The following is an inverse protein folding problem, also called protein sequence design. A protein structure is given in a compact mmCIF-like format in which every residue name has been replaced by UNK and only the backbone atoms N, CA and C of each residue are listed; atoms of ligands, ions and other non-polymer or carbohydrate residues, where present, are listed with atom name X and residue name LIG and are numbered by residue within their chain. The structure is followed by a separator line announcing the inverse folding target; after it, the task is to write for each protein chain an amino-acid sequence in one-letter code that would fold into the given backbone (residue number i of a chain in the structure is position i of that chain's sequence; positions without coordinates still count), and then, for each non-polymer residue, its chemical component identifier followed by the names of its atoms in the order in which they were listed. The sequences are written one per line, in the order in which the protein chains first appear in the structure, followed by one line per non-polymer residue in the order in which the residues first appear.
data_IF_832565730115
#
_entry.id   IF_832565730115
#
_cell.length_a   1.000
_cell.length_b   1.000
_cell.length_c   1.000
_cell.angle_alpha   90.00
_cell.angle_beta   90.00
_cell.angle_gamma   90.00
#
_symmetry.space_group_name_H-M   'P 1'
#
loop_
_entity.id
_entity.type
_entity.pdbx_description
1 polymer ?
#
# COMPACT_ATOMS: atom_id res chain seq x y z
N UNK A 1 -17.35 -50.78 -34.36
CA UNK A 1 -16.74 -50.22 -33.05
C UNK A 1 -15.96 -49.40 -33.99
N UNK A 2 -15.87 -48.05 -33.26
CA UNK A 2 -15.59 -46.86 -34.41
C UNK A 2 -14.14 -46.45 -33.72
N UNK A 3 -14.16 -45.65 -35.02
CA UNK A 3 -12.44 -44.59 -35.53
C UNK A 3 -11.58 -44.35 -34.20
N UNK A 4 -10.25 -44.22 -34.02
CA UNK A 4 -9.77 -43.10 -34.93
C UNK A 4 -7.93 -43.12 -35.22
N UNK A 5 -7.59 -43.00 -36.01
CA UNK A 5 -6.12 -42.55 -36.34
C UNK A 5 -5.94 -41.06 -36.68
N UNK A 6 -4.93 -40.61 -36.33
CA UNK A 6 -4.28 -39.37 -36.81
C UNK A 6 -3.95 -37.87 -35.35
N UNK A 7 -2.82 -37.62 -35.58
CA UNK A 7 -1.60 -37.99 -35.65
C UNK A 7 -0.73 -36.52 -35.23
N UNK A 8 0.54 -36.49 -34.97
CA UNK A 8 1.23 -35.22 -34.46
C UNK A 8 1.46 -34.52 -35.07
N UNK A 9 1.34 -33.07 -34.43
CA UNK A 9 1.51 -31.45 -35.17
C UNK A 9 2.13 -31.05 -34.16
N UNK A 10 2.75 -30.18 -33.51
CA UNK A 10 3.36 -29.34 -33.59
C UNK A 10 2.52 -27.76 -34.03
N UNK A 11 2.67 -27.18 -32.52
CA UNK A 11 2.47 -26.07 -32.61
C UNK A 11 2.70 -25.26 -31.56
N UNK A 12 3.91 -24.42 -31.74
CA UNK A 12 4.99 -23.40 -30.56
C UNK A 12 3.64 -22.53 -30.53
N UNK A 13 3.83 -22.42 -29.10
CA UNK A 13 3.33 -21.33 -28.19
C UNK A 13 3.68 -19.78 -28.32
N UNK A 14 2.72 -18.77 -28.89
CA UNK A 14 3.47 -18.02 -29.06
C UNK A 14 3.95 -17.20 -27.56
N UNK A 15 5.18 -16.48 -28.13
CA UNK A 15 5.97 -15.66 -27.08
C UNK A 15 5.24 -14.93 -26.12
N UNK A 16 5.86 -14.99 -24.80
CA UNK A 16 5.55 -14.20 -24.00
C UNK A 16 5.32 -12.73 -23.90
N UNK A 17 3.66 -12.03 -24.07
CA UNK A 17 3.81 -10.70 -23.83
C UNK A 17 3.86 -10.50 -22.45
N UNK A 18 4.97 -9.99 -21.90
CA UNK A 18 5.17 -9.40 -20.92
C UNK A 18 4.40 -8.42 -20.33
N UNK A 19 3.25 -8.40 -20.12
CA UNK A 19 2.30 -7.03 -19.40
C UNK A 19 3.53 -6.03 -18.51
N UNK A 20 4.55 -5.73 -19.07
CA UNK A 20 5.54 -4.91 -18.51
C UNK A 20 4.91 -3.29 -18.39
N UNK A 21 3.92 -3.41 -17.78
CA UNK A 21 3.41 -1.73 -17.11
C UNK A 21 4.42 -1.00 -17.63
N UNK A 22 5.15 -0.21 -18.51
CA UNK A 22 6.17 0.39 -17.98
C UNK A 22 6.26 1.07 -16.99
N UNK A 23 7.01 1.36 -16.28
CA UNK A 23 7.98 2.03 -15.44
C UNK A 23 7.64 3.47 -15.60
N UNK A 24 6.60 4.17 -14.39
CA UNK A 24 5.90 5.12 -14.65
C UNK A 24 7.12 5.99 -14.94
N UNK A 25 6.52 6.99 -15.89
CA UNK A 25 7.38 8.16 -16.58
C UNK A 25 6.63 9.10 -15.20
N UNK A 26 8.24 9.66 -14.86
CA UNK A 26 7.86 11.13 -13.60
C UNK A 26 7.09 11.77 -14.18
N UNK A 27 5.81 11.73 -13.52
CA UNK A 27 5.24 13.05 -14.08
C UNK A 27 5.30 14.70 -13.76
N UNK A 28 5.88 15.39 -14.91
CA UNK A 28 6.51 16.78 -14.82
C UNK A 28 5.59 17.30 -13.43
N UNK A 29 6.27 17.78 -12.35
CA UNK A 29 5.04 18.33 -11.38
C UNK A 29 5.49 20.46 -10.99
N UNK A 30 4.60 20.60 -11.20
CA UNK A 30 5.15 22.35 -11.00
C UNK A 30 5.06 21.94 -9.39
N UNK A 31 6.72 22.51 -9.03
CA UNK A 31 6.78 22.43 -7.62
C UNK A 31 7.06 21.28 -7.24
N UNK A 32 8.33 21.07 -6.72
CA UNK A 32 9.02 20.35 -5.61
C UNK A 32 8.42 20.95 -3.94
N UNK A 33 7.23 20.43 -3.68
CA UNK A 33 6.90 20.73 -2.27
C UNK A 33 7.76 21.27 -1.63
N UNK A 34 8.26 22.92 -1.16
CA UNK A 34 9.64 22.91 -0.08
C UNK A 34 9.15 22.27 1.39
N UNK A 35 7.89 21.70 1.57
CA UNK A 35 7.78 20.39 2.91
C UNK A 35 7.68 19.14 2.54
N UNK A 36 8.42 18.18 3.27
CA UNK A 36 8.52 16.57 2.55
C UNK A 36 7.04 16.07 3.17
N UNK A 37 6.54 16.98 4.18
CA UNK A 37 4.99 16.60 4.66
C UNK A 37 3.62 16.71 3.53
N UNK A 38 3.67 17.85 2.88
CA UNK A 38 2.88 18.34 1.19
C UNK A 38 3.38 17.27 0.29
N UNK A 39 4.67 16.99 0.08
CA UNK A 39 5.00 15.98 -0.64
C UNK A 39 4.07 14.35 -0.71
N UNK A 40 4.67 14.03 0.68
CA UNK A 40 3.46 13.10 1.00
C UNK A 40 2.07 12.50 1.31
N UNK A 41 1.71 13.94 1.70
CA UNK A 41 -0.24 14.10 1.43
C UNK A 41 -0.35 14.43 0.05
N UNK A 42 0.95 14.86 -1.39
CA UNK A 42 0.34 14.90 -2.19
C UNK A 42 0.20 13.71 -3.24
N UNK A 43 0.77 12.95 -2.53
CA UNK A 43 0.97 11.09 -3.02
C UNK A 43 0.13 10.56 -2.38
N UNK A 44 -0.36 10.28 -0.91
CA UNK A 44 -1.49 9.73 -0.17
C UNK A 44 -2.22 10.10 0.67
N UNK A 45 -2.58 11.62 0.39
CA UNK A 45 -3.29 12.34 1.72
C UNK A 45 -4.90 12.05 1.27
N UNK A 46 -5.15 11.58 0.21
CA UNK A 46 -6.29 11.37 -0.29
C UNK A 46 -7.23 10.38 0.79
N UNK A 47 -8.87 10.54 0.63
CA UNK A 47 -9.37 9.87 1.79
C UNK A 47 -9.22 8.55 1.57
N UNK A 48 -8.81 7.56 0.82
CA UNK A 48 -8.87 6.31 0.02
C UNK A 48 -7.47 5.49 0.18
N UNK A 49 -6.48 6.64 -0.20
CA UNK A 49 -5.26 5.71 0.06
C UNK A 49 -4.50 5.03 0.83
N UNK A 50 -4.82 5.90 2.02
CA UNK A 50 -3.91 5.51 3.03
C UNK A 50 -4.62 4.01 3.25
N UNK A 51 -6.37 3.74 3.14
CA UNK A 51 -7.20 2.49 3.31
C UNK A 51 -6.69 1.55 2.49
N UNK A 52 -5.99 2.01 1.26
CA UNK A 52 -5.73 0.92 -0.11
C UNK A 52 -4.42 0.00 0.59
N UNK A 53 -3.40 0.95 0.97
CA UNK A 53 -2.12 0.79 1.73
C UNK A 53 -2.17 0.25 2.74
N UNK A 54 -2.94 0.23 3.53
CA UNK A 54 -3.47 -0.47 5.12
C UNK A 54 -4.01 -1.96 4.53
N UNK A 55 -4.79 -2.20 3.78
CA UNK A 55 -5.63 -3.06 2.88
C UNK A 55 -4.58 -4.21 2.55
N UNK A 56 -3.54 -3.26 1.87
CA UNK A 56 -2.46 -4.58 1.06
C UNK A 56 -1.30 -4.42 2.32
N UNK A 57 -0.90 -4.14 3.11
CA UNK A 57 -0.07 -4.88 4.23
C UNK A 57 0.01 -6.34 4.80
N UNK A 58 -1.48 -6.58 4.70
CA UNK A 58 -1.16 -8.14 4.83
C UNK A 58 -1.14 -9.03 4.02
N UNK A 59 -0.99 -8.36 2.35
CA UNK A 59 -0.63 -9.28 1.78
C UNK A 59 -1.30 -8.76 -0.01
N UNK A 60 -0.86 -9.59 -0.67
CA UNK A 60 -1.50 -9.33 -2.39
C UNK A 60 -3.34 -9.29 -1.95
N UNK A 61 -3.84 -8.42 -2.86
CA UNK A 61 -5.38 -8.48 -2.78
C UNK A 61 -5.81 -8.26 -4.26
N UNK A 62 -6.96 -8.98 -4.41
CA UNK A 62 -7.53 -9.01 -5.70
C UNK A 62 -8.49 -7.18 -5.79
N UNK A 63 -9.51 -6.80 -6.91
CA UNK A 63 -9.76 -5.54 -7.10
C UNK A 63 -11.33 -5.78 -6.20
N UNK A 64 -11.87 -7.33 -5.96
CA UNK A 64 -12.89 -7.39 -5.19
C UNK A 64 -12.64 -7.61 -3.73
N UNK A 65 -11.32 -8.19 -3.61
CA UNK A 65 -11.38 -7.74 -2.00
C UNK A 65 -10.62 -6.40 -1.60
N UNK A 66 -10.28 -6.13 -1.97
CA UNK A 66 -9.99 -4.61 -1.74
C UNK A 66 -10.94 -3.79 -1.94
N UNK A 67 -12.17 -3.87 -2.59
CA UNK A 67 -13.50 -2.91 -2.54
C UNK A 67 -14.35 -3.48 -1.43
N UNK A 68 -14.25 -4.77 -0.85
CA UNK A 68 -14.20 -5.25 0.01
C UNK A 68 -14.01 -4.73 1.64
N UNK A 69 -12.63 -5.02 1.78
CA UNK A 69 -12.15 -4.21 2.81
C UNK A 69 -12.13 -2.63 3.14
N UNK A 70 -11.97 -2.04 1.77
CA UNK A 70 -12.38 -0.02 2.09
C UNK A 70 -13.67 -0.21 1.31
N UNK A 71 -14.26 0.19 2.90
CA UNK A 71 -16.17 0.17 2.71
C UNK A 71 -16.39 1.32 2.16
N UNK A 72 -17.46 1.72 1.44
CA UNK A 72 -17.74 3.11 0.81
C UNK A 72 -17.30 3.57 -0.55
N UNK A 73 -15.85 2.62 -1.45
CA UNK A 73 -15.35 3.40 -1.85
C UNK A 73 -16.06 2.85 -3.06
N UNK A 74 -16.34 4.03 -4.15
CA UNK A 74 -17.02 3.52 -5.63
C UNK A 74 -16.14 3.01 -6.76
N UNK A 75 -16.27 1.66 -7.22
CA UNK A 75 -15.80 1.09 -8.41
C UNK A 75 -14.69 1.87 -8.85
N UNK A 76 -15.36 3.22 -9.48
CA UNK A 76 -14.67 3.95 -10.23
C UNK A 76 -13.61 4.60 -9.86
N UNK A 77 -13.42 5.12 -8.41
CA UNK A 77 -12.40 6.03 -7.93
C UNK A 77 -11.47 4.58 -7.46
N UNK A 78 -11.78 3.30 -7.14
CA UNK A 78 -11.07 2.65 -6.39
C UNK A 78 -9.71 2.42 -7.44
N UNK A 79 -10.59 2.09 -9.38
CA UNK A 79 -9.62 1.22 -9.83
C UNK A 79 -8.66 2.98 -10.41
N UNK A 80 -9.36 4.58 -10.19
CA UNK A 80 -8.50 5.58 -10.59
C UNK A 80 -7.40 5.52 -9.06
N UNK A 81 -7.65 4.98 -7.77
CA UNK A 81 -6.64 5.24 -7.03
C UNK A 81 -5.64 4.00 -6.87
N UNK A 82 -6.32 3.13 -7.33
CA UNK A 82 -4.78 1.98 -7.94
C UNK A 82 -3.95 2.05 -9.02
N UNK A 83 -4.59 2.56 -10.04
CA UNK A 83 -4.19 3.48 -11.17
C UNK A 83 -3.02 4.79 -10.79
N UNK A 84 -3.39 5.34 -9.79
CA UNK A 84 -2.17 6.74 -8.88
C UNK A 84 -1.23 5.85 -8.21
N UNK A 85 -1.67 4.51 -7.61
CA UNK A 85 -0.82 3.78 -6.70
C UNK A 85 0.57 3.39 -7.10
N UNK A 86 0.13 3.07 -8.29
CA UNK A 86 1.09 2.40 -9.47
C UNK A 86 1.78 3.19 -10.11
N UNK A 87 1.35 4.65 -10.47
CA UNK A 87 2.13 5.60 -11.42
C UNK A 87 2.99 6.17 -10.19
N UNK A 88 2.67 6.00 -8.87
CA UNK A 88 3.22 6.66 -7.57
C UNK A 88 4.50 5.96 -7.32
N UNK A 89 4.49 4.47 -7.83
CA UNK A 89 5.14 3.06 -7.61
C UNK A 89 5.17 2.54 -6.12
N UNK A 90 3.51 2.88 -5.63
CA UNK A 90 3.72 2.35 -4.37
C UNK A 90 3.08 1.18 -4.17
N UNK A 91 2.20 0.56 -5.59
CA UNK A 91 1.73 -0.73 -5.71
C UNK A 91 1.96 -1.66 -7.19
N UNK A 92 1.83 -2.57 -7.27
CA UNK A 92 1.57 -3.24 -8.79
C UNK A 92 0.72 -3.94 -8.72
N UNK A 93 0.27 -4.03 -10.06
CA UNK A 93 -0.75 -5.50 -10.00
C UNK A 93 0.28 -6.34 -10.98
N UNK A 94 0.00 -7.60 -10.57
CA UNK A 94 0.26 -8.97 -11.32
C UNK A 94 -1.04 -10.01 -12.00
N UNK A 95 -0.97 -9.59 -13.30
CA UNK A 95 -2.03 -10.98 -13.83
C UNK A 95 -1.98 -12.09 -13.31
N UNK A 96 -3.07 -12.97 -12.90
CA UNK A 96 -3.04 -14.27 -12.12
C UNK A 96 -4.24 -14.81 -13.11
N UNK A 97 -5.03 -14.33 -13.95
CA UNK A 97 -5.28 -15.07 -14.88
C UNK A 97 -5.91 -14.60 -16.48
N UNK A 98 -5.65 -15.10 -17.20
CA UNK A 98 -5.51 -14.38 -19.39
C UNK A 98 -6.60 -14.22 -19.32
N UNK A 99 -7.68 -15.40 -19.18
CA UNK A 99 -9.14 -15.17 -19.96
C UNK A 99 -10.06 -15.26 -18.85
N UNK A 100 -11.20 -14.62 -18.25
CA UNK A 100 -10.96 -12.79 -18.58
C UNK A 100 -10.03 -12.56 -17.71
N UNK A 101 -8.83 -11.29 -18.08
CA UNK A 101 -7.42 -10.61 -17.56
C UNK A 101 -7.59 -10.36 -15.80
N UNK A 102 -7.19 -10.61 -15.35
CA UNK A 102 -7.48 -10.63 -13.97
C UNK A 102 -6.50 -10.48 -13.09
N UNK A 103 -6.19 -9.69 -11.79
CA UNK A 103 -5.05 -8.90 -11.69
C UNK A 103 -5.49 -9.31 -10.01
N UNK A 104 -4.24 -9.14 -9.31
CA UNK A 104 -3.81 -9.01 -7.96
C UNK A 104 -2.90 -7.80 -7.72
N UNK A 105 -2.79 -6.74 -6.73
CA UNK A 105 -2.46 -5.74 -6.12
C UNK A 105 -1.99 -6.14 -5.47
N UNK A 106 -0.38 -5.86 -5.58
CA UNK A 106 0.52 -6.39 -3.97
C UNK A 106 1.34 -4.97 -3.64
N UNK A 107 1.71 -4.02 -2.36
CA UNK A 107 2.60 -3.12 -1.79
C UNK A 107 4.21 -3.46 -2.54
N UNK A 108 4.87 -2.27 -3.18
CA UNK A 108 5.85 -2.46 -3.63
C UNK A 108 7.19 -1.97 -2.39
N UNK A 109 8.21 -2.44 -2.33
CA UNK A 109 9.36 -2.11 -1.48
C UNK A 109 9.09 -0.10 -0.66
N UNK A 110 8.32 0.44 -1.29
CA UNK A 110 7.87 1.96 -1.04
C UNK A 110 6.76 1.53 -0.39
N UNK A 111 5.77 0.70 -1.48
CA UNK A 111 4.35 0.77 -0.60
C UNK A 111 4.68 0.34 0.58
N UNK A 112 5.47 -0.46 1.28
CA UNK A 112 5.21 -1.47 2.36
C UNK A 112 6.08 -0.17 3.14
N UNK A 113 7.27 0.29 2.70
CA UNK A 113 7.75 1.29 4.01
C UNK A 113 6.49 2.66 4.38
N UNK A 114 5.93 3.00 3.64
CA UNK A 114 5.02 3.96 4.20
C UNK A 114 3.64 3.31 5.17
N UNK A 115 3.84 1.96 4.94
CA UNK A 115 2.80 1.12 6.09
C UNK A 115 3.09 1.70 7.55
N UNK A 116 4.23 1.58 7.97
CA UNK A 116 4.57 2.26 9.36
C UNK A 116 4.33 3.64 9.72
N UNK A 117 3.90 4.67 8.67
CA UNK A 117 3.41 5.87 8.95
C UNK A 117 1.65 6.02 9.19
N UNK A 118 1.30 4.94 8.10
CA UNK A 118 -0.34 4.64 8.18
C UNK A 118 -0.52 3.99 9.15
N UNK A 119 0.46 3.29 9.60
CA UNK A 119 0.01 2.23 11.02
C UNK A 119 -0.37 3.88 12.71
N UNK A 120 0.78 4.68 12.56
CA UNK A 120 1.12 5.48 13.71
C UNK A 120 -0.51 6.44 13.28
N UNK A 121 -0.91 6.81 11.87
CA UNK A 121 -1.45 7.88 11.72
C UNK A 121 -3.18 6.92 11.97
N UNK A 122 -3.41 5.68 11.79
CA UNK A 122 -4.71 4.54 12.60
C UNK A 122 -4.36 5.05 14.01
N UNK A 123 -3.09 4.77 14.46
CA UNK A 123 -3.46 4.38 16.26
C UNK A 123 -3.46 5.97 16.47
N UNK A 124 -3.22 7.33 16.09
CA UNK A 124 -3.61 8.55 16.62
C UNK A 124 -5.04 9.06 16.28
N UNK A 125 -5.54 8.27 14.91
CA UNK A 125 -6.80 8.51 14.71
C UNK A 125 -8.39 7.76 16.01
N UNK A 126 -7.38 6.47 16.18
CA UNK A 126 -8.27 5.61 17.08
C UNK A 126 -8.56 6.34 18.48
N UNK A 127 -6.92 7.55 19.22
CA UNK A 127 -7.29 7.91 20.39
C UNK A 127 -8.11 8.73 20.55
N UNK A 128 -8.69 9.30 19.38
CA UNK A 128 -9.24 10.65 19.17
C UNK A 128 -10.82 10.77 18.58
N UNK A 129 -10.71 9.29 18.02
CA UNK A 129 -12.01 8.76 18.20
C UNK A 129 -13.45 8.81 19.20
N UNK A 130 -14.02 9.64 19.05
CA UNK A 130 -15.39 9.32 20.39
C UNK A 130 -16.10 8.31 20.64
N UNK A 131 -15.86 7.16 20.03
CA UNK A 131 -16.32 6.06 20.17
C UNK A 131 -15.77 5.49 21.78
N UNK A 132 -16.64 5.79 22.96
CA UNK A 132 -16.62 5.56 23.91
C UNK A 132 -16.70 3.57 23.55
N UNK A 133 -15.64 2.96 24.31
CA UNK A 133 -15.24 1.87 24.42
C UNK A 133 -14.99 0.63 23.51
N UNK A 134 -14.50 1.13 22.63
CA UNK A 134 -14.17 0.55 21.15
C UNK A 134 -12.63 0.12 21.31
N UNK A 135 -12.39 -1.49 21.59
CA UNK A 135 -11.06 -2.34 21.50
C UNK A 135 -10.47 -1.41 19.63
N UNK A 136 -10.05 -0.49 20.28
CA UNK A 136 -8.65 0.40 19.24
C UNK A 136 -7.64 -0.39 19.44
N UNK A 137 -7.55 -1.09 17.57
CA UNK A 137 -6.58 -2.04 17.38
C UNK A 137 -5.37 -1.35 17.76
N UNK A 138 -4.57 -0.97 19.11
CA UNK A 138 -3.18 -0.23 19.15
C UNK A 138 -2.73 -1.43 18.79
N UNK A 139 -1.14 -1.30 17.99
CA UNK A 139 -0.28 -2.28 17.54
C UNK A 139 0.41 -3.11 18.97
N UNK A 140 -0.33 -4.05 19.15
CA UNK A 140 0.62 -4.94 19.87
C UNK A 140 1.55 -5.93 19.98
N UNK A 141 2.75 -5.79 20.68
CA UNK A 141 3.76 -6.63 20.47
C UNK A 141 3.57 -8.32 19.95
N UNK A 142 3.38 -8.90 18.81
CA UNK A 142 2.91 -10.40 18.52
C UNK A 142 3.07 -11.27 20.08
N UNK A 143 4.64 -11.29 20.03
CA UNK A 143 4.66 -12.58 21.03
C UNK A 143 4.16 -12.26 22.44
N UNK A 144 3.56 -10.96 23.23
CA UNK A 144 3.20 -11.21 24.62
C UNK A 144 2.05 -10.25 24.61
N UNK A 145 1.53 -9.51 23.64
CA UNK A 145 0.27 -8.73 23.29
C UNK A 145 0.44 -7.11 23.87
N UNK A 146 1.66 -6.84 24.64
CA UNK A 146 1.53 -5.39 25.70
C UNK A 146 1.35 -4.51 23.87
N UNK A 147 0.92 -3.39 24.18
CA UNK A 147 0.80 -2.48 23.44
C UNK A 147 1.88 -1.67 23.01
N UNK A 148 2.44 -1.29 21.60
CA UNK A 148 3.42 -1.14 21.50
C UNK A 148 3.19 0.99 21.47
N UNK A 149 4.64 1.55 22.13
CA UNK A 149 4.76 2.79 21.73
C UNK A 149 5.41 3.14 20.55
N UNK A 150 5.17 4.31 20.00
CA UNK A 150 6.15 4.91 18.88
C UNK A 150 6.85 5.73 19.51
N UNK A 151 8.51 5.66 19.29
CA UNK A 151 9.34 6.76 20.07
C UNK A 151 10.73 6.89 19.41
N UNK A 152 11.37 8.11 19.07
CA UNK A 152 12.05 8.49 18.56
C UNK A 152 13.91 7.61 19.39
N UNK A 153 14.60 7.28 18.40
CA UNK A 153 15.59 6.88 19.08
C UNK A 153 16.88 7.38 18.39
N UNK A 154 18.08 7.77 19.04
CA UNK A 154 19.26 7.96 18.63
C UNK A 154 20.42 6.47 18.36
N UNK A 155 20.39 6.19 16.67
CA UNK A 155 21.38 5.35 16.86
C UNK A 155 22.90 5.48 17.42
N UNK A 156 23.25 7.04 17.55
CA UNK A 156 24.31 7.18 17.89
C UNK A 156 24.55 6.61 19.34
N UNK A 157 24.04 7.24 20.47
CA UNK A 157 24.17 6.81 22.35
C UNK A 157 23.13 5.97 22.37
N UNK A 158 21.98 5.66 21.61
CA UNK A 158 20.95 4.66 21.99
C UNK A 158 20.02 4.98 23.05
N UNK A 159 19.83 6.19 22.48
CA UNK A 159 18.92 7.01 24.06
C UNK A 159 17.54 7.10 22.80
N UNK A 160 16.29 7.08 23.65
CA UNK A 160 15.08 7.64 23.12
C UNK A 160 14.80 8.75 23.87
N UNK A 161 14.72 9.58 22.66
CA UNK A 161 13.75 11.19 22.90
C UNK A 161 12.80 10.78 23.34
N UNK A 162 12.62 11.82 23.65
CA UNK A 162 10.78 12.49 24.43
C UNK A 162 10.52 13.13 23.71
N UNK A 163 9.09 13.88 23.36
CA UNK A 163 8.08 14.67 22.84
C UNK A 163 8.83 16.28 22.62
N UNK A 164 9.66 16.12 24.27
CA UNK A 164 9.98 18.03 24.56
C UNK A 164 11.21 18.03 23.66
N UNK A 165 11.58 16.93 23.24
CA UNK A 165 13.43 16.87 22.72
C UNK A 165 13.46 16.90 21.34
N UNK A 166 12.34 16.80 20.79
CA UNK A 166 11.97 16.92 19.15
C UNK A 166 11.59 18.24 18.65
N UNK A 167 10.75 19.45 19.68
CA UNK A 167 10.93 20.55 19.02
C UNK A 167 11.95 20.79 18.95
N UNK A 168 12.86 20.94 20.13
CA UNK A 168 14.66 21.06 20.01
C UNK A 168 15.38 21.05 18.88
N UNK A 169 15.01 19.66 18.42
CA UNK A 169 16.14 19.24 17.14
C UNK A 169 15.66 19.32 15.86
N UNK A 170 14.68 20.10 16.22
CA UNK A 170 14.37 21.12 15.06
C UNK A 170 14.60 22.91 14.68
N UNK A 171 15.32 23.22 15.92
CA UNK A 171 15.85 24.44 15.60
C UNK A 171 17.16 25.11 15.42
N UNK A 172 18.28 23.76 15.02
CA UNK A 172 19.51 23.94 14.63
C UNK A 172 19.60 24.02 12.93
#
# INVERSE_FOLDING_TARGET
MTTYRVSRRGASGPANVAYHSPMARAHDRPGAAANPLAAALDRVGDRWSPQLVAALLGGPLRYGELRAAVAGIAPNILAARLRRLEADGLVTSTAYAERPPRFEYRLTLEGRALGGAIRLLADWGALHADAAGGDHEVLRHAACGTPLEARWYCPTCGGVAGDDALDEARSV
#
